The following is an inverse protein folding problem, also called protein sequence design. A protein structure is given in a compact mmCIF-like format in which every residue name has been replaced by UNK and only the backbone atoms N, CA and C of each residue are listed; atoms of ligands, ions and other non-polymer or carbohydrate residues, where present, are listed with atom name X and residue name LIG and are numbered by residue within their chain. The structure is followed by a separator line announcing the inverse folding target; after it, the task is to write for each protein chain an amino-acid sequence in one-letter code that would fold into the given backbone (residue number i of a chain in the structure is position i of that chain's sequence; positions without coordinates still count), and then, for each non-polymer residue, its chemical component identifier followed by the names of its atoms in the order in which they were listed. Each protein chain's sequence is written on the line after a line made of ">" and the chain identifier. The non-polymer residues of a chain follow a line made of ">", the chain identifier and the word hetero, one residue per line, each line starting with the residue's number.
data_IF_869704350730
#
_entry.id   IF_869704350730
#
_cell.length_a   1.000
_cell.length_b   1.000
_cell.length_c   1.000
_cell.angle_alpha   90.00
_cell.angle_beta   90.00
_cell.angle_gamma   90.00
#
_symmetry.space_group_name_H-M   'P 1'
#
loop_
_entity.id
_entity.type
_entity.pdbx_description
1 polymer ?
#
# COMPACT_ATOMS: atom_id res chain seq x y z
N UNK A 1 -7.69 -6.62 3.72
CA UNK A 1 -6.07 -6.82 3.48
C UNK A 1 -5.91 -8.14 5.31
N UNK A 2 -6.34 -7.74 6.11
CA UNK A 2 -6.37 -8.41 7.62
C UNK A 2 -7.05 -9.85 7.81
N UNK A 3 -8.28 -9.57 6.35
CA UNK A 3 -9.57 -10.65 6.55
C UNK A 3 -8.74 -11.60 5.10
N UNK A 4 -7.87 -11.20 4.21
CA UNK A 4 -7.34 -12.04 3.25
C UNK A 4 -5.81 -12.09 4.03
N UNK A 5 -5.28 -11.67 4.59
CA UNK A 5 -4.18 -12.09 5.33
C UNK A 5 -4.47 -13.21 6.42
N UNK A 6 -5.43 -13.31 7.38
CA UNK A 6 -5.38 -14.12 8.52
C UNK A 6 -6.96 -14.72 8.64
N UNK A 7 -7.87 -14.39 7.86
CA UNK A 7 -8.75 -14.78 7.75
C UNK A 7 -9.86 -14.93 8.89
N UNK A 8 -10.38 -16.22 9.49
CA UNK A 8 -10.87 -16.07 10.67
C UNK A 8 -10.39 -15.57 12.01
N UNK A 9 -9.09 -15.07 11.83
CA UNK A 9 -8.45 -14.51 13.30
C UNK A 9 -8.29 -13.18 12.87
N UNK A 10 -9.14 -12.82 11.44
CA UNK A 10 -8.45 -11.23 11.12
C UNK A 10 -9.14 -9.92 12.48
N UNK A 11 -10.31 -10.49 12.89
CA UNK A 11 -10.66 -9.40 13.41
C UNK A 11 -9.17 -9.47 14.83
N UNK A 12 -9.18 -10.52 15.52
CA UNK A 12 -8.01 -10.72 16.88
C UNK A 12 -7.06 -9.96 16.26
N UNK A 13 -6.61 -10.62 15.27
CA UNK A 13 -5.16 -9.78 14.43
C UNK A 13 -5.28 -8.34 14.42
N UNK A 14 -6.74 -7.93 13.91
CA UNK A 14 -6.48 -6.56 14.07
C UNK A 14 -6.73 -5.60 15.16
N UNK A 15 -7.20 -5.98 16.14
CA UNK A 15 -6.81 -5.70 17.64
C UNK A 15 -5.90 -5.37 18.03
N UNK A 16 -4.83 -6.48 17.86
CA UNK A 16 -4.17 -6.96 18.49
C UNK A 16 -2.91 -5.94 17.62
N UNK A 17 -3.12 -5.82 16.43
CA UNK A 17 -2.42 -4.59 15.67
C UNK A 17 -2.77 -3.46 16.00
N UNK A 18 -3.63 -3.43 16.12
CA UNK A 18 -4.00 -1.16 16.47
C UNK A 18 -3.53 -1.25 18.12
N UNK A 19 -3.68 -2.19 18.89
CA UNK A 19 -2.60 -1.95 20.47
C UNK A 19 -1.64 -1.97 19.97
N UNK A 20 -0.80 -2.67 19.22
CA UNK A 20 0.48 -2.42 19.06
C UNK A 20 1.05 -1.12 18.35
N UNK A 21 0.39 -0.40 17.12
CA UNK A 21 0.63 0.76 16.81
C UNK A 21 0.38 1.99 17.99
N UNK A 22 -0.60 1.49 18.78
CA UNK A 22 -0.76 2.83 19.36
C UNK A 22 0.33 3.02 20.68
N UNK A 23 0.59 1.61 21.39
CA UNK A 23 1.67 1.45 22.25
C UNK A 23 2.94 2.18 22.25
N UNK A 24 3.55 1.66 20.97
CA UNK A 24 4.33 2.27 20.12
C UNK A 24 4.40 3.13 19.24
N UNK A 25 3.58 3.78 19.75
CA UNK A 25 3.15 5.27 18.44
C UNK A 25 3.76 4.84 17.28
N UNK A 26 3.52 4.12 16.22
CA UNK A 26 3.95 3.82 14.82
C UNK A 26 2.76 4.27 14.28
N UNK A 27 3.19 5.12 12.96
CA UNK A 27 2.68 5.44 12.02
C UNK A 27 3.03 4.60 10.93
N UNK A 28 2.07 4.45 10.07
CA UNK A 28 2.36 3.67 8.80
C UNK A 28 1.73 4.18 7.76
N UNK A 29 2.85 4.90 6.72
CA UNK A 29 2.19 5.26 5.18
C UNK A 29 2.13 4.15 4.55
N UNK A 30 0.77 4.65 3.64
CA UNK A 30 0.52 3.38 2.70
C UNK A 30 0.11 4.28 1.97
N UNK A 31 0.75 3.39 0.20
CA UNK A 31 -0.31 4.14 -0.86
C UNK A 31 -1.51 3.12 -1.48
N UNK A 32 -2.53 3.96 -1.45
CA UNK A 32 -3.84 3.26 -2.09
C UNK A 32 -3.84 2.70 -3.29
N UNK A 33 -4.13 1.69 -3.94
CA UNK A 33 -3.97 1.44 -5.30
C UNK A 33 -5.16 1.12 -5.82
N UNK A 34 -6.21 1.78 -6.43
CA UNK A 34 -7.72 1.78 -6.79
C UNK A 34 -8.60 2.68 -8.11
N UNK A 35 -8.98 1.95 -8.92
CA UNK A 35 -9.38 2.12 -9.90
C UNK A 35 -10.64 3.41 -9.51
N UNK A 36 -11.28 3.28 -8.11
CA UNK A 36 -12.06 4.51 -7.43
C UNK A 36 -11.36 5.77 -7.64
N UNK A 37 -10.07 5.61 -7.72
CA UNK A 37 -9.65 7.23 -7.46
C UNK A 37 -8.84 7.87 -8.50
N UNK A 38 -9.16 6.65 -9.95
CA UNK A 38 -8.85 7.25 -10.89
C UNK A 38 -7.53 6.33 -11.65
N UNK A 39 -6.87 6.55 -12.19
CA UNK A 39 -5.62 5.46 -13.49
C UNK A 39 -4.44 5.71 -12.03
N UNK A 40 -3.52 4.53 -12.18
CA UNK A 40 -2.35 4.46 -11.74
C UNK A 40 -1.21 4.42 -13.41
N UNK A 41 -1.30 4.94 -13.97
CA UNK A 41 -0.79 4.80 -15.03
C UNK A 41 -1.43 3.84 -15.99
N UNK A 42 -1.94 3.10 -15.80
CA UNK A 42 -2.70 1.92 -16.04
C UNK A 42 -4.07 1.99 -15.00
N UNK A 43 -5.30 1.67 -15.69
CA UNK A 43 -6.36 1.55 -14.18
C UNK A 43 -6.36 -0.15 -13.89
N UNK A 44 -6.11 0.13 -12.63
CA UNK A 44 -5.69 -1.21 -11.47
C UNK A 44 -6.89 -2.39 -12.04
N UNK A 45 -6.62 -3.30 -11.66
CA UNK A 45 -8.10 -4.57 -11.38
C UNK A 45 -8.12 -4.92 -10.66
N UNK A 46 -7.46 -4.77 -9.68
CA UNK A 46 -7.51 -5.00 -8.14
C UNK A 46 -7.68 -3.49 -7.08
N UNK A 47 -8.23 -3.50 -5.77
CA UNK A 47 -8.34 -2.44 -5.13
C UNK A 47 -7.52 -3.18 -3.88
N UNK A 48 -5.87 -2.49 -3.37
CA UNK A 48 -5.34 -2.92 -2.52
C UNK A 48 -4.22 -1.70 -2.04
N UNK A 49 -3.72 -1.76 -1.20
CA UNK A 49 -2.51 -1.20 -0.45
C UNK A 49 -1.22 -1.50 -0.58
N UNK A 50 -0.44 -0.43 -0.60
CA UNK A 50 1.12 -1.22 -0.86
C UNK A 50 1.99 -0.36 0.75
N UNK A 51 2.31 -0.82 1.82
CA UNK A 51 3.20 -0.12 2.65
C UNK A 51 4.34 0.54 1.91
N UNK A 52 5.16 1.91 2.21
CA UNK A 52 5.98 2.22 1.80
C UNK A 52 6.74 3.32 2.97
N UNK A 53 5.92 3.07 3.77
CA UNK A 53 6.96 3.82 5.44
C UNK A 53 6.46 3.08 6.34
N UNK A 54 7.34 2.77 7.50
CA UNK A 54 6.62 2.73 8.51
C UNK A 54 7.71 3.67 9.36
N UNK A 55 7.22 4.02 10.68
CA UNK A 55 7.87 5.48 11.39
C UNK A 55 7.38 5.08 12.89
N UNK A 56 7.93 5.38 13.96
CA UNK A 56 7.97 5.48 15.41
C UNK A 56 8.15 6.73 15.77
N UNK A 57 7.10 7.65 16.17
CA UNK A 57 6.70 8.59 16.90
C UNK A 57 6.77 8.95 18.28
N UNK A 58 8.07 8.30 18.79
CA UNK A 58 8.34 8.38 19.79
C UNK A 58 8.91 9.74 20.33
N UNK A 59 9.27 9.88 22.23
CA UNK A 59 9.59 11.35 22.31
C UNK A 59 11.06 11.48 21.42
N UNK A 60 10.62 12.52 20.87
CA UNK A 60 11.94 13.15 19.99
C UNK A 60 11.33 13.19 18.45
N UNK A 61 12.90 12.91 17.58
CA UNK A 61 13.21 12.56 16.54
C UNK A 61 12.35 11.60 16.08
N UNK A 62 11.41 11.59 15.12
CA UNK A 62 10.65 10.11 14.72
C UNK A 62 11.97 9.35 14.18
N UNK A 63 11.53 8.01 14.05
CA UNK A 63 12.64 6.65 13.51
C UNK A 63 11.72 6.54 12.53
N UNK A 64 12.29 6.52 11.29
CA UNK A 64 12.37 5.46 9.62
C UNK A 64 12.44 4.48 10.02
N UNK A 65 11.77 3.42 9.44
CA UNK A 65 12.28 2.27 9.64
C UNK A 65 13.42 2.13 8.16
N UNK A 66 14.05 1.67 7.97
CA UNK A 66 15.31 1.27 7.08
C UNK A 66 14.49 -0.25 6.26
N UNK A 67 14.70 -0.35 5.49
CA UNK A 67 14.17 -1.16 4.36
C UNK A 67 14.08 -2.82 4.80
N UNK A 68 15.09 -3.40 5.24
CA UNK A 68 14.59 -4.71 6.07
C UNK A 68 13.51 -4.46 7.39
N UNK A 69 13.87 -3.77 7.94
CA UNK A 69 12.82 -3.58 9.33
C UNK A 69 11.54 -3.03 8.96
N UNK A 70 11.46 -2.29 7.08
CA UNK A 70 9.52 -2.30 7.19
C UNK A 70 9.40 -3.60 6.62
N UNK A 71 10.53 -4.87 6.01
CA UNK A 71 10.31 -5.87 5.13
C UNK A 71 9.57 -6.81 6.73
N UNK A 72 10.63 -6.48 7.80
CA UNK A 72 10.16 -7.26 8.70
C UNK A 72 9.31 -7.20 9.36
N UNK A 73 8.74 -6.06 9.49
CA UNK A 73 7.67 -5.61 10.13
C UNK A 73 6.25 -5.58 9.10
N UNK A 74 6.52 -5.76 7.98
CA UNK A 74 5.67 -6.16 6.93
C UNK A 74 4.84 -7.76 7.41
N UNK A 75 6.54 -8.27 6.97
CA UNK A 75 5.91 -10.34 7.02
C UNK A 75 5.28 -10.45 8.46
N UNK A 76 5.62 -9.70 10.04
CA UNK A 76 5.03 -9.76 11.21
C UNK A 76 3.61 -10.20 11.14
N UNK A 77 3.64 -8.58 10.43
CA UNK A 77 1.46 -8.41 10.21
C UNK A 77 0.94 -8.68 9.14
N UNK A 78 1.87 -9.30 8.15
CA UNK A 78 1.13 -9.70 6.96
C UNK A 78 0.59 -8.47 6.25
N UNK A 79 1.29 -7.38 6.44
CA UNK A 79 0.96 -6.52 5.65
C UNK A 79 1.51 -6.34 3.96
N UNK A 80 0.86 -5.92 2.97
CA UNK A 80 1.14 -5.87 1.57
C UNK A 80 2.74 -5.12 1.29
N UNK A 81 3.51 -5.46 0.63
CA UNK A 81 5.06 -5.13 0.37
C UNK A 81 5.01 -4.79 -1.40
N UNK A 82 5.81 -3.70 -1.60
CA UNK A 82 5.88 -3.80 -2.99
C UNK A 82 7.62 -4.59 -3.61
N UNK A 83 7.75 -5.12 -4.68
CA UNK A 83 8.87 -5.22 -4.88
C UNK A 83 10.13 -4.89 -4.25
N UNK A 84 10.96 -5.42 -3.75
CA UNK A 84 12.66 -4.84 -3.59
C UNK A 84 13.83 -5.92 -4.07
N UNK A 85 14.31 -4.59 -4.88
CA UNK A 85 15.92 -4.87 -5.07
C UNK A 85 16.65 -4.49 -4.65
N UNK A 86 17.87 -5.17 -3.48
CA UNK A 86 18.77 -4.86 -2.73
C UNK A 86 20.62 -5.35 -3.72
N UNK A 87 20.91 -3.82 -4.12
CA UNK A 87 22.22 -3.82 -4.62
C UNK A 87 23.55 -3.43 -3.86
N UNK A 88 24.50 -4.29 -3.52
CA UNK A 88 25.24 -4.39 -2.03
C UNK A 88 26.78 -4.42 -2.89
N UNK A 89 26.76 -5.29 -4.17
CA UNK A 89 28.40 -5.03 -4.21
C UNK A 89 28.52 -4.24 -5.44
N UNK A 90 30.00 -4.04 -5.81
CA UNK A 90 30.36 -2.77 -7.11
C UNK A 90 29.67 -3.69 -7.95
N UNK A 91 29.71 -4.48 -8.32
CA UNK A 91 29.06 -5.38 -9.68
C UNK A 91 27.46 -5.30 -9.95
N UNK A 92 27.00 -5.65 -8.68
CA UNK A 92 25.32 -5.02 -8.64
C UNK A 92 25.04 -4.08 -9.48
N UNK A 93 25.66 -2.91 -8.38
CA UNK A 93 25.35 -1.70 -8.06
C UNK A 93 25.88 -1.07 -9.76
N UNK A 94 26.36 -1.50 -10.77
CA UNK A 94 27.25 -1.11 -11.65
C UNK A 94 26.50 -1.83 -12.85
N UNK A 95 25.81 -3.31 -12.85
CA UNK A 95 24.46 -3.56 -13.63
C UNK A 95 23.45 -2.94 -13.26
N UNK A 96 22.70 -2.46 -12.02
CA UNK A 96 21.93 -1.57 -11.92
C UNK A 96 22.00 -0.44 -12.71
N UNK A 97 22.62 0.19 -13.29
CA UNK A 97 22.60 1.69 -13.95
C UNK A 97 23.02 1.14 -15.15
N UNK A 98 23.62 0.43 -15.37
CA UNK A 98 24.04 -0.45 -16.88
C UNK A 98 22.29 -0.95 -17.58
N UNK A 99 21.56 -1.29 -16.48
CA UNK A 99 19.98 -1.75 -16.98
C UNK A 99 18.85 -0.35 -16.66
N UNK A 100 19.40 0.15 -15.80
CA UNK A 100 18.23 1.67 -15.85
C UNK A 100 18.77 2.37 -17.17
N UNK A 101 20.12 2.90 -17.49
CA UNK A 101 20.43 3.46 -18.95
C UNK A 101 19.86 2.90 -19.94
N UNK A 102 19.37 1.16 -19.85
CA UNK A 102 19.29 0.96 -21.43
C UNK A 102 17.91 0.65 -21.50
N UNK A 103 16.63 0.57 -20.24
CA UNK A 103 15.77 0.68 -19.90
C UNK A 103 14.65 2.21 -20.05
N UNK A 104 16.07 3.04 -20.60
CA UNK A 104 15.66 4.73 -20.66
C UNK A 104 14.18 5.55 -20.12
N UNK A 105 13.76 4.40 -19.58
CA UNK A 105 12.65 4.71 -18.04
C UNK A 105 11.50 4.50 -19.10
N UNK A 106 11.42 3.90 -20.12
CA UNK A 106 10.39 3.81 -21.34
C UNK A 106 10.33 2.22 -20.91
N UNK A 107 10.37 1.70 -20.22
CA UNK A 107 10.38 -0.19 -19.71
C UNK A 107 8.77 -0.66 -18.86
N UNK A 108 7.86 -1.52 -19.57
CA UNK A 108 7.00 -2.24 -18.63
C UNK A 108 7.23 -2.70 -17.54
N UNK A 109 6.58 -2.87 -16.78
CA UNK A 109 6.64 -3.63 -15.31
C UNK A 109 7.18 -5.17 -15.74
N UNK A 110 7.23 -5.82 -16.73
CA UNK A 110 7.57 -7.24 -17.11
C UNK A 110 9.03 -7.03 -17.59
N UNK A 111 9.54 -6.32 -18.21
CA UNK A 111 10.87 -6.27 -18.64
C UNK A 111 12.11 -5.05 -17.43
N UNK A 112 11.18 -4.33 -16.89
CA UNK A 112 12.45 -3.89 -15.61
C UNK A 112 12.06 -4.44 -14.39
N UNK A 113 10.97 -5.57 -13.83
CA UNK A 113 11.19 -6.83 -13.16
C UNK A 113 12.00 -7.15 -13.48
N UNK A 114 12.28 -8.04 -14.72
CA UNK A 114 12.86 -9.09 -15.01
C UNK A 114 14.52 -8.66 -14.79
N UNK A 115 14.68 -7.93 -15.77
CA UNK A 115 16.15 -7.08 -15.43
C UNK A 115 16.78 -6.46 -13.91
N UNK A 116 15.76 -6.03 -13.00
CA UNK A 116 16.41 -6.04 -11.63
C UNK A 116 16.49 -7.44 -10.96
N UNK A 117 15.57 -7.88 -11.45
CA UNK A 117 16.01 -9.61 -10.82
C UNK A 117 16.92 -10.34 -10.98
N UNK A 118 17.48 -10.23 -11.84
CA UNK A 118 18.77 -11.06 -13.20
C UNK A 118 19.61 -9.97 -12.26
N UNK A 119 19.89 -8.81 -12.20
CA UNK A 119 20.73 -8.14 -11.19
C UNK A 119 21.14 -7.64 -10.09
N UNK A 120 20.03 -8.10 -9.00
CA UNK A 120 20.36 -7.54 -7.81
C UNK A 120 21.03 -8.66 -7.21
N UNK A 121 21.39 -8.20 -5.85
CA UNK A 121 22.04 -9.54 -5.08
C UNK A 121 20.31 -9.59 -4.21
N UNK A 122 19.71 -9.01 -3.76
CA UNK A 122 18.59 -9.63 -2.88
C UNK A 122 17.07 -9.11 -4.18
N UNK A 123 16.91 -10.21 -3.96
CA UNK A 123 15.17 -9.85 -4.52
C UNK A 123 14.04 -10.40 -3.82
N UNK A 124 12.96 -9.53 -3.24
CA UNK A 124 12.10 -10.07 -2.36
C UNK A 124 10.65 -9.43 -3.30
N UNK A 125 9.74 -10.48 -3.76
CA UNK A 125 9.01 -10.24 -4.61
C UNK A 125 7.60 -9.14 -3.59
N UNK A 126 7.24 -8.14 -4.59
CA UNK A 126 5.70 -7.88 -3.70
C UNK A 126 4.67 -9.03 -3.66
N UNK A 127 3.91 -8.64 -2.56
CA UNK A 127 3.00 -9.26 -1.96
C UNK A 127 1.81 -9.44 -3.01
N UNK A 128 1.23 -8.60 -3.55
CA UNK A 128 0.91 -8.70 -4.81
C UNK A 128 1.68 -8.52 -6.39
N UNK A 129 1.55 -9.04 -7.09
CA UNK A 129 2.23 -9.51 -8.68
C UNK A 129 1.53 -7.95 -9.40
N UNK A 130 2.50 -7.52 -9.44
CA UNK A 130 2.25 -5.65 -9.78
C UNK A 130 1.25 -6.00 -11.53
N UNK A 131 1.83 -6.62 -12.10
CA UNK A 131 1.64 -6.96 -13.94
C UNK A 131 0.26 -7.18 -13.63
N UNK A 132 -0.31 -8.56 -12.30
CA UNK A 132 -1.66 -9.53 -12.35
C UNK A 132 -2.22 -8.35 -11.58
N UNK A 133 -2.26 -7.46 -11.10
CA UNK A 133 -3.47 -6.50 -10.24
C UNK A 133 -3.13 -5.26 -10.79
N UNK A 134 -2.34 -4.59 -11.22
CA UNK A 134 -2.27 -2.86 -11.74
C UNK A 134 -1.92 -3.61 -13.49
N UNK A 135 -0.94 -4.01 -14.17
CA UNK A 135 -0.97 -4.19 -14.97
C UNK A 135 0.62 -3.72 -15.75
N UNK A 136 0.49 -3.80 -17.08
CA UNK A 136 2.33 -3.05 -17.53
C UNK A 136 2.77 -1.96 -17.02
N UNK A 137 1.91 -0.52 -16.96
CA UNK A 137 2.46 0.41 -16.88
C UNK A 137 3.49 0.54 -14.96
N UNK A 138 4.27 0.61 -14.95
CA UNK A 138 5.57 1.05 -13.85
C UNK A 138 5.30 2.37 -13.96
N UNK A 139 4.54 3.02 -12.97
CA UNK A 139 4.97 4.54 -13.05
C UNK A 139 6.54 5.05 -12.38
N UNK A 140 7.29 4.29 -11.80
CA UNK A 140 8.46 5.05 -11.76
C UNK A 140 9.06 3.74 -10.42
N UNK A 141 10.43 3.71 -9.70
CA UNK A 141 10.96 3.28 -8.89
C UNK A 141 11.39 4.13 -7.83
N UNK A 142 11.44 3.63 -6.90
CA UNK A 142 12.04 4.45 -5.72
C UNK A 142 12.97 3.81 -5.48
N UNK A 143 14.25 4.58 -5.37
CA UNK A 143 15.92 4.48 -5.00
C UNK A 143 16.13 5.22 -3.66
N UNK A 144 17.04 4.19 -2.55
CA UNK A 144 17.05 4.73 -1.62
C UNK A 144 18.79 3.92 -1.46
N UNK A 145 19.78 4.78 -1.08
CA UNK A 145 21.03 4.65 -0.59
C UNK A 145 20.90 4.66 0.39
N UNK A 146 21.15 3.02 1.23
CA UNK A 146 21.46 2.28 2.70
C UNK A 146 22.99 2.41 2.68
N UNK A 147 22.71 2.32 4.16
CA UNK A 147 24.18 1.25 4.96
C UNK A 147 24.53 0.43 4.24
N UNK A 148 25.96 0.27 4.08
CA UNK A 148 26.60 -1.42 4.00
C UNK A 148 25.83 -2.52 4.43
N UNK A 149 25.90 -2.48 5.65
CA UNK A 149 24.72 -3.64 6.66
C UNK A 149 23.34 -3.86 6.16
N UNK A 150 22.86 -3.36 5.45
CA UNK A 150 21.53 -3.64 4.88
C UNK A 150 21.24 -4.54 4.75
N UNK A 151 22.76 -4.87 3.70
CA UNK A 151 22.65 -6.42 3.00
C UNK A 151 22.39 -7.71 3.94
N UNK A 152 23.55 -7.44 4.80
CA UNK A 152 23.38 -8.52 6.08
C UNK A 152 22.00 -8.73 6.99
N UNK A 153 21.52 -7.26 7.09
CA UNK A 153 19.82 -7.39 7.67
C UNK A 153 19.22 -7.68 7.08
N UNK A 154 19.19 -7.80 5.96
CA UNK A 154 17.91 -8.16 4.95
C UNK A 154 18.04 -9.34 5.12
N UNK A 155 19.00 -10.11 5.33
CA UNK A 155 19.68 -11.72 4.91
C UNK A 155 18.64 -12.27 6.67
N UNK A 156 19.06 -11.73 7.62
CA UNK A 156 18.68 -11.90 8.96
C UNK A 156 17.20 -12.01 9.13
N UNK A 157 17.13 -10.86 8.69
CA UNK A 157 15.10 -10.35 8.06
C UNK A 157 14.30 -11.40 7.51
N UNK A 158 15.13 -11.89 6.52
CA UNK A 158 14.10 -12.91 5.65
C UNK A 158 14.28 -14.39 6.37
N UNK A 159 15.39 -14.76 7.13
CA UNK A 159 15.74 -15.91 7.66
C UNK A 159 14.50 -15.98 9.01
N UNK A 160 14.30 -14.55 9.56
CA UNK A 160 13.56 -14.76 10.78
C UNK A 160 12.09 -14.52 10.73
N UNK A 161 12.29 -14.22 9.74
CA UNK A 161 10.35 -13.38 9.06
C UNK A 161 9.99 -14.19 8.09
N UNK A 162 9.83 -15.30 7.34
CA UNK A 162 9.93 -16.04 6.63
C UNK A 162 8.26 -15.74 5.78
N UNK A 163 8.58 -15.63 4.11
CA UNK A 163 7.05 -15.03 3.45
C UNK A 163 5.90 -16.00 4.27
N UNK A 164 4.82 -15.03 5.10
CA UNK A 164 3.69 -15.57 5.43
C UNK A 164 2.86 -17.17 3.91
N UNK A 165 2.62 -17.79 4.56
CA UNK A 165 1.45 -18.74 3.68
C UNK A 165 0.58 -18.06 3.16
N UNK A 166 0.31 -18.53 1.42
CA UNK A 166 -0.77 -17.73 1.33
C UNK A 166 -2.18 -18.48 1.25
N UNK A 167 -2.71 -18.25 2.35
CA UNK A 167 -3.76 -19.07 2.77
C UNK A 167 -4.87 -18.88 1.66
N UNK A 168 -4.97 -19.99 0.80
CA UNK A 168 -6.16 -20.32 -0.47
C UNK A 168 -7.26 -20.89 -0.21
N UNK A 169 -8.07 -20.25 0.93
CA UNK A 169 -9.31 -20.17 0.93
C UNK A 169 -9.98 -18.92 0.32
N UNK A 170 -10.97 -19.33 -0.30
CA UNK A 170 -12.24 -18.29 -0.51
C UNK A 170 -13.04 -18.07 0.24
N UNK A 171 -12.27 -17.28 1.43
CA UNK A 171 -12.85 -16.67 2.33
C UNK A 171 -14.01 -15.21 1.39
N UNK A 172 -15.29 -15.35 2.02
CA UNK A 172 -16.02 -14.22 1.59
C UNK A 172 -15.36 -12.66 2.29
N UNK A 173 -15.05 -11.94 1.53
CA UNK A 173 -14.09 -11.00 1.78
C UNK A 173 -15.39 -9.69 1.90
N UNK A 174 -16.76 -10.23 1.50
CA UNK A 174 -17.31 -9.22 1.34
C UNK A 174 -17.35 -8.04 0.02
N UNK A 175 -18.08 -7.04 -0.30
CA UNK A 175 -17.54 -5.95 -1.10
C UNK A 175 -16.86 -5.68 -1.08
N UNK A 176 -16.24 -5.22 -2.47
CA UNK A 176 -14.71 -4.29 -2.89
C UNK A 176 -15.14 -3.05 -2.83
N UNK A 177 -14.26 -2.16 -2.55
CA UNK A 177 -14.14 -1.05 -2.63
C UNK A 177 -15.04 -0.35 -3.76
N UNK A 178 -15.03 -0.81 -4.87
CA UNK A 178 -15.54 -0.63 -5.70
C UNK A 178 -16.74 -0.93 -6.19
N UNK A 179 -16.88 -1.99 -5.86
CA UNK A 179 -18.58 -2.65 -5.89
C UNK A 179 -19.59 -1.69 -4.42
N UNK A 180 -18.94 -1.36 -3.81
CA UNK A 180 -19.80 -0.10 -2.47
C UNK A 180 -19.60 1.28 -3.49
N UNK A 181 -18.53 1.64 -3.75
CA UNK A 181 -18.83 2.62 -4.22
C UNK A 181 -19.54 2.95 -5.72
N UNK A 182 -19.92 1.76 -6.69
CA UNK A 182 -20.61 1.56 -7.58
C UNK A 182 -21.77 1.45 -7.48
N UNK A 183 -22.51 0.65 -6.37
CA UNK A 183 -23.64 0.76 -5.33
C UNK A 183 -23.95 2.33 -5.20
N UNK A 184 -23.34 2.76 -4.53
CA UNK A 184 -23.77 4.03 -4.01
C UNK A 184 -23.61 5.41 -4.79
N UNK A 185 -23.46 4.94 -5.88
CA UNK A 185 -22.79 6.49 -6.91
C UNK A 185 -23.75 7.57 -7.22
N UNK A 186 -25.08 7.18 -6.46
CA UNK A 186 -25.70 8.33 -6.81
C UNK A 186 -25.86 9.40 -5.67
N UNK A 187 -25.55 8.82 -4.28
CA UNK A 187 -26.01 9.93 -3.21
C UNK A 187 -24.59 9.74 -2.58
N UNK A 188 -23.54 10.73 -2.45
CA UNK A 188 -22.47 10.63 -1.69
C UNK A 188 -22.76 10.23 -0.15
N UNK A 189 -23.49 10.62 0.72
CA UNK A 189 -23.99 10.11 2.29
C UNK A 189 -24.23 8.67 2.21
N UNK A 190 -24.89 8.04 1.02
CA UNK A 190 -25.19 6.70 1.46
C UNK A 190 -23.49 5.85 0.94
N UNK A 191 -22.71 6.75 0.29
CA UNK A 191 -21.93 5.90 -0.67
C UNK A 191 -20.81 6.33 1.12
N UNK A 192 -20.56 7.43 1.49
CA UNK A 192 -19.89 7.66 3.10
C UNK A 192 -20.45 6.12 4.19
N UNK A 193 -21.71 6.43 4.24
CA UNK A 193 -22.27 5.61 5.07
C UNK A 193 -22.05 3.74 4.88
N UNK A 194 -22.17 3.79 3.44
CA UNK A 194 -21.96 2.28 3.22
C UNK A 194 -20.26 1.85 3.15
N UNK A 195 -19.69 2.89 3.07
CA UNK A 195 -17.74 2.72 3.38
C UNK A 195 -17.77 2.49 4.74
N UNK A 196 -18.47 3.22 5.54
CA UNK A 196 -18.11 3.31 7.18
C UNK A 196 -18.79 2.08 7.58
N UNK A 197 -19.36 1.38 7.06
CA UNK A 197 -20.38 0.48 7.39
C UNK A 197 -19.17 -0.72 7.39
N UNK A 198 -18.73 -1.19 5.67
CA UNK A 198 -17.95 -1.86 5.57
C UNK A 198 -16.66 -1.97 6.48
N UNK A 199 -16.17 -0.59 6.68
CA UNK A 199 -14.88 -0.72 7.54
C UNK A 199 -15.12 -1.03 9.10
N UNK A 200 -16.46 -1.13 9.17
CA UNK A 200 -17.02 -1.71 10.69
C UNK A 200 -16.44 -0.36 11.82
N UNK A 201 -16.20 -1.08 13.08
CA UNK A 201 -15.98 -0.15 14.34
C UNK A 201 -14.59 0.51 14.60
N UNK A 202 -13.70 -0.37 14.02
CA UNK A 202 -12.15 0.01 14.36
C UNK A 202 -11.35 0.96 13.63
N UNK A 203 -12.63 1.73 12.22
CA UNK A 203 -11.39 2.62 12.31
C UNK A 203 -12.11 4.23 12.53
N UNK A 204 -13.27 3.87 13.07
CA UNK A 204 -13.91 5.22 13.79
C UNK A 204 -15.70 4.65 13.90
N UNK A 205 -15.76 4.28 15.48
CA UNK A 205 -16.89 3.76 15.37
C UNK A 205 -18.43 4.51 15.90
N UNK A 206 -18.20 6.17 15.64
CA UNK A 206 -19.17 6.77 15.39
C UNK A 206 -19.44 7.43 14.06
N UNK A 207 -20.58 7.37 13.61
CA UNK A 207 -21.15 8.22 12.41
C UNK A 207 -20.92 9.82 12.98
N UNK A 208 -21.46 9.56 13.46
CA UNK A 208 -21.64 11.31 14.13
C UNK A 208 -19.97 12.10 14.22
N UNK A 209 -19.40 11.14 13.75
CA UNK A 209 -17.89 12.13 13.61
C UNK A 209 -17.54 12.33 12.13
N UNK A 210 -18.23 11.98 11.50
CA UNK A 210 -18.03 11.67 9.85
C UNK A 210 -19.50 12.42 9.51
N UNK A 211 -20.61 12.45 9.40
CA UNK A 211 -22.04 13.44 9.09
C UNK A 211 -22.50 14.31 9.64
N UNK A 212 -21.68 14.19 11.23
CA UNK A 212 -21.94 15.48 12.10
C UNK A 212 -23.14 15.18 12.42
N UNK A 213 -23.84 15.43 13.52
CA UNK A 213 -25.45 15.35 14.35
C UNK A 213 -26.11 16.06 13.80
N UNK A 214 -28.07 15.54 13.76
CA UNK A 214 -28.40 16.08 13.25
C UNK A 214 -28.78 17.85 14.05
N UNK A 215 -28.71 17.72 14.84
CA UNK A 215 -28.98 19.28 15.95
C UNK A 215 -27.76 20.02 15.69
N UNK A 216 -26.67 20.24 15.51
CA UNK A 216 -25.22 21.12 15.64
C UNK A 216 -25.07 21.42 14.62
N UNK A 217 -25.46 22.86 14.14
CA UNK A 217 -25.08 23.71 12.81
C UNK A 217 -23.85 24.26 14.03
N UNK A 218 -22.95 24.32 12.92
CA UNK A 218 -21.68 25.06 13.41
C UNK A 218 -20.17 25.20 14.36
N UNK A 219 -19.69 24.63 13.70
CA UNK A 219 -18.47 24.52 14.98
C UNK A 219 -17.51 24.00 15.29
N UNK A 220 -17.98 21.91 15.31
CA UNK A 220 -17.21 20.79 15.35
C UNK A 220 -15.63 20.84 14.85
N UNK A 221 -14.78 20.64 15.32
CA UNK A 221 -13.19 20.60 14.16
C UNK A 221 -13.06 19.47 13.87
N UNK A 222 -13.77 19.29 12.35
CA UNK A 222 -13.91 18.06 11.71
C UNK A 222 -12.74 18.37 10.06
N UNK A 223 -12.22 17.83 10.32
CA UNK A 223 -11.49 17.55 8.57
C UNK A 223 -12.55 18.51 7.80
N UNK A 224 -11.56 19.52 6.85
CA UNK A 224 -12.10 20.09 6.03
C UNK A 224 -12.84 19.72 4.90
N UNK A 225 -14.28 19.56 5.04
CA UNK A 225 -15.06 18.96 4.36
C UNK A 225 -15.03 19.32 2.27
N UNK A 226 -14.52 20.08 2.40
CA UNK A 226 -13.61 19.98 1.02
C UNK A 226 -12.59 19.47 0.69
N UNK A 227 -12.08 18.55 1.28
CA UNK A 227 -10.63 17.83 1.22
C UNK A 227 -11.72 16.26 0.86
N UNK A 228 -12.22 16.02 1.51
CA UNK A 228 -13.64 14.72 1.16
C UNK A 228 -14.00 15.39 -0.24
N UNK A 229 -14.85 16.12 0.07
CA UNK A 229 -15.97 16.63 -1.45
C UNK A 229 -15.06 16.80 -2.69
N UNK A 230 -14.05 17.21 -2.56
CA UNK A 230 -12.58 17.70 -3.50
C UNK A 230 -12.30 15.95 -4.02
N UNK A 231 -12.29 14.85 -3.00
CA UNK A 231 -11.61 13.60 -2.86
C UNK A 231 -12.88 12.69 -4.11
N UNK A 232 -14.02 13.26 -3.64
CA UNK A 232 -15.36 12.73 -3.91
C UNK A 232 -15.58 12.77 -5.08
N UNK A 233 -15.25 14.39 -5.68
CA UNK A 233 -15.31 15.05 -7.41
C UNK A 233 -14.45 14.86 -7.99
N UNK A 234 -12.99 14.47 -7.67
CA UNK A 234 -11.76 14.17 -8.50
C UNK A 234 -12.39 13.59 -9.60
N UNK A 235 -12.52 13.94 -10.68
CA UNK A 235 -12.60 13.05 -12.08
C UNK A 235 -11.35 12.34 -12.12
N UNK A 236 -11.32 11.49 -12.62
CA UNK A 236 -10.18 10.63 -12.69
C UNK A 236 -9.63 11.31 -14.21
N UNK A 237 -8.26 11.16 -14.05
CA UNK A 237 -7.78 11.97 -15.33
C UNK A 237 -7.95 10.97 -16.20
N UNK A 238 -8.96 10.79 -17.15
CA UNK A 238 -8.64 9.84 -18.07
C UNK A 238 -7.95 10.24 -19.63
N UNK A 239 -7.02 11.07 -19.04
CA UNK A 239 -5.33 10.64 -19.79
C UNK A 239 -5.14 9.96 -19.75
N UNK A 240 -5.65 8.98 -20.82
CA UNK A 240 -4.57 7.43 -21.12
C UNK A 240 -3.08 8.33 -21.24
N UNK A 241 -2.22 7.52 -20.79
CA UNK A 241 -0.83 7.93 -20.66
C UNK A 241 -0.26 7.94 -22.22
N UNK A 242 -0.86 8.73 -23.39
CA UNK A 242 -0.28 8.49 -24.50
C UNK A 242 1.31 8.54 -24.39
N UNK A 243 1.66 9.24 -23.48
CA UNK A 243 3.33 9.44 -23.56
C UNK A 243 3.74 7.67 -23.19
N UNK A 244 2.91 6.51 -22.55
CA UNK A 244 3.42 5.11 -22.71
C UNK A 244 2.85 4.30 -23.53
N UNK A 245 1.83 4.55 -24.31
CA UNK A 245 1.72 3.74 -25.47
C UNK A 245 2.18 4.16 -26.60
N UNK A 246 3.70 3.49 -26.84
CA UNK A 246 4.44 3.55 -28.17
C UNK A 246 4.10 2.07 -28.64
#
# INVERSE_FOLDING_TARGET
>A
MLREAWGSQACEKQAEFNDYLERNKICISMELVTAVLGDHGQRPKEDYVVVTAVTELGVGKPKFYSTPEIIAFCQKWRLPTNHVWLFSTRKSVASFFAAYDALCEEGTATPVCKALDEVADICIPGSKDHIKVQGEILEGLVARVVSPESSKHMQEVLRDYPSPPIEGTEIDLGPTLRQICAANRSDEKQQIKALLEEAGTCFCPDHVDWLGGEAEDAHSRIADRSVVTKFLQAHPADYSTRKLQV
#
